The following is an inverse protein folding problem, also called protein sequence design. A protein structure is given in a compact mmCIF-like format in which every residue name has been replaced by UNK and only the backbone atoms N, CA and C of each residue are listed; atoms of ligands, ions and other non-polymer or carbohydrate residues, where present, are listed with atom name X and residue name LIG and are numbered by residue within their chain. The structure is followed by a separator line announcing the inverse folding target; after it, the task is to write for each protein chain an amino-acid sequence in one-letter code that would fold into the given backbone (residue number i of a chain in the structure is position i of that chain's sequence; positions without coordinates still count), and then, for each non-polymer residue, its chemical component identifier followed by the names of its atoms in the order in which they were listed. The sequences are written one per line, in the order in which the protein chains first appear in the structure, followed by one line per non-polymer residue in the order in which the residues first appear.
data_IF_270393690223
#
_entry.id   IF_270393690223
#
_cell.length_a   1.000
_cell.length_b   1.000
_cell.length_c   1.000
_cell.angle_alpha   90.00
_cell.angle_beta   90.00
_cell.angle_gamma   90.00
#
_symmetry.space_group_name_H-M   'P 1'
#
loop_
_entity.id
_entity.type
_entity.pdbx_description
1 polymer ?
#
# COMPACT_ATOMS: atom_id res chain seq x y z
N UNK A 1 21.86 3.67 -23.31
CA UNK A 1 21.96 3.38 -21.94
C UNK A 1 20.12 3.48 -21.53
N UNK A 2 19.92 2.64 -21.14
CA UNK A 2 18.50 2.59 -20.80
C UNK A 2 18.34 3.52 -19.84
N UNK A 3 17.46 4.61 -19.81
CA UNK A 3 17.68 5.54 -18.92
C UNK A 3 16.64 4.85 -17.94
N UNK A 4 17.44 5.10 -16.51
CA UNK A 4 16.88 4.59 -15.24
C UNK A 4 15.75 5.11 -14.90
N UNK A 5 14.69 4.10 -14.70
CA UNK A 5 13.45 5.65 -14.01
C UNK A 5 13.67 6.04 -13.08
N UNK A 6 12.93 7.13 -13.22
CA UNK A 6 13.13 8.11 -12.24
C UNK A 6 12.62 8.16 -10.53
N UNK A 7 11.91 7.14 -10.18
CA UNK A 7 11.39 7.01 -9.15
C UNK A 7 13.17 6.26 -8.29
N UNK A 8 13.67 5.31 -9.23
CA UNK A 8 15.06 5.08 -8.69
C UNK A 8 16.27 5.83 -8.75
N UNK A 9 15.92 6.77 -9.54
CA UNK A 9 17.33 8.04 -9.53
C UNK A 9 17.28 9.08 -8.56
N UNK A 10 15.84 9.16 -7.99
CA UNK A 10 15.90 10.02 -7.14
C UNK A 10 14.73 9.90 -5.79
N UNK A 11 14.70 8.39 -5.32
CA UNK A 11 13.64 7.92 -4.75
C UNK A 11 13.28 8.87 -3.40
N UNK A 12 14.12 9.64 -2.60
CA UNK A 12 13.70 10.44 -1.42
C UNK A 12 12.62 11.63 -2.07
N UNK A 13 12.76 12.30 -2.87
CA UNK A 13 12.30 13.32 -3.69
C UNK A 13 11.23 12.74 -4.17
N UNK A 14 11.22 11.87 -5.12
CA UNK A 14 9.88 11.78 -6.06
C UNK A 14 9.16 10.90 -5.20
N UNK A 15 9.21 10.39 -4.46
CA UNK A 15 8.01 9.29 -3.39
C UNK A 15 7.60 9.90 -2.36
N UNK A 16 8.15 11.55 -1.91
CA UNK A 16 7.61 12.39 -0.58
C UNK A 16 6.73 12.96 -1.63
N UNK A 17 7.25 13.92 -2.67
CA UNK A 17 5.96 13.94 -2.99
C UNK A 17 4.91 13.31 -4.11
N UNK A 18 5.04 12.27 -4.50
CA UNK A 18 4.10 11.37 -4.87
C UNK A 18 2.95 10.75 -3.97
N UNK A 19 3.82 10.59 -2.76
CA UNK A 19 2.57 10.56 -1.66
C UNK A 19 1.93 11.27 -1.04
N UNK A 20 2.29 12.88 -1.41
CA UNK A 20 2.04 14.02 -0.57
C UNK A 20 1.10 14.64 -1.61
N UNK A 21 1.03 14.30 -2.76
CA UNK A 21 0.49 14.76 -3.73
C UNK A 21 -1.24 14.16 -4.18
N UNK A 22 -1.14 13.16 -3.72
CA UNK A 22 -1.60 11.81 -3.73
C UNK A 22 -3.53 11.95 -3.89
N UNK A 23 -3.82 12.64 -2.49
CA UNK A 23 -5.15 12.64 -2.20
C UNK A 23 -5.66 14.05 -2.90
N UNK A 24 -4.78 14.85 -2.88
CA UNK A 24 -5.30 16.44 -3.17
C UNK A 24 -3.99 17.13 -3.83
N UNK A 25 -4.00 18.03 -4.54
CA UNK A 25 -2.44 18.89 -5.13
C UNK A 25 -1.78 19.59 -4.15
N UNK A 26 -0.89 19.48 -4.33
CA UNK A 26 0.43 20.24 -2.50
C UNK A 26 1.18 21.02 -3.02
N UNK A 27 1.50 22.13 -2.48
CA UNK A 27 2.71 23.13 -2.87
C UNK A 27 4.08 22.39 -1.98
N UNK A 28 5.42 22.75 -2.50
CA UNK A 28 6.34 22.28 -1.90
C UNK A 28 6.43 22.53 -0.69
N UNK A 29 5.78 23.85 -0.43
CA UNK A 29 5.92 24.08 1.04
C UNK A 29 5.32 23.38 1.85
N UNK A 30 4.04 22.57 1.34
CA UNK A 30 3.45 21.73 2.41
C UNK A 30 3.52 20.68 2.37
N UNK A 31 4.38 20.52 1.13
CA UNK A 31 5.26 18.71 1.65
C UNK A 31 6.50 19.42 2.68
N UNK A 32 7.11 20.20 2.51
CA UNK A 32 8.47 20.23 3.09
C UNK A 32 8.17 20.59 4.40
N UNK A 33 6.71 21.28 5.16
CA UNK A 33 6.78 21.25 5.84
C UNK A 33 6.09 20.11 6.76
N UNK A 34 5.37 19.30 5.93
CA UNK A 34 4.79 17.92 6.67
C UNK A 34 5.91 16.50 7.06
N UNK A 35 7.24 16.42 6.02
CA UNK A 35 8.30 15.63 6.49
C UNK A 35 9.28 16.66 7.14
N UNK A 36 9.02 17.73 7.45
CA UNK A 36 10.55 18.50 8.01
C UNK A 36 11.84 18.69 7.01
N UNK A 37 11.42 18.87 5.98
CA UNK A 37 12.33 18.77 4.90
C UNK A 37 12.60 19.95 4.59
N UNK A 38 14.06 20.69 4.22
CA UNK A 38 14.32 22.10 3.23
C UNK A 38 13.06 22.04 1.96
N UNK A 39 12.80 23.02 1.71
CA UNK A 39 12.47 23.16 0.31
C UNK A 39 13.51 23.23 -0.86
N UNK A 40 14.63 23.66 -0.31
CA UNK A 40 16.02 23.58 -1.53
C UNK A 40 16.07 22.25 -2.09
N UNK A 41 16.05 21.10 -1.21
CA UNK A 41 15.96 20.06 -1.66
C UNK A 41 15.15 19.54 -3.37
N UNK A 42 13.87 20.56 -3.26
CA UNK A 42 12.98 20.12 -4.29
C UNK A 42 13.55 21.00 -5.84
N UNK A 43 14.13 21.82 -5.41
CA UNK A 43 14.49 22.94 -6.83
C UNK A 43 15.84 22.91 -7.03
N UNK A 44 16.36 21.92 -6.48
CA UNK A 44 18.31 21.54 -7.10
C UNK A 44 18.44 20.66 -8.52
N UNK A 45 18.96 21.32 -8.83
CA UNK A 45 19.36 20.72 -10.10
C UNK A 45 18.04 20.49 -11.32
N UNK A 46 17.23 21.32 -11.43
CA UNK A 46 15.68 21.30 -12.15
C UNK A 46 14.55 20.57 -11.84
N UNK A 47 14.77 19.49 -10.80
CA UNK A 47 13.83 18.33 -10.59
C UNK A 47 12.70 18.22 -10.73
N UNK A 48 12.02 19.55 -10.45
CA UNK A 48 10.53 20.13 -10.37
C UNK A 48 10.25 19.82 -12.20
N UNK A 49 11.07 20.44 -12.97
CA UNK A 49 11.04 20.70 -14.31
C UNK A 49 10.54 19.21 -14.97
N UNK A 50 12.06 18.25 -14.38
CA UNK A 50 12.33 16.76 -14.59
C UNK A 50 10.84 16.12 -14.72
N UNK A 51 10.11 15.97 -13.03
CA UNK A 51 9.05 15.50 -12.75
C UNK A 51 7.77 15.48 -13.51
N UNK A 52 8.10 16.56 -13.94
CA UNK A 52 6.68 17.41 -14.73
C UNK A 52 6.97 17.08 -16.05
N UNK A 53 7.81 17.04 -17.06
CA UNK A 53 8.06 16.22 -18.24
C UNK A 53 8.13 15.26 -18.36
N UNK A 54 8.35 14.11 -16.92
CA UNK A 54 8.81 12.74 -17.58
C UNK A 54 7.32 12.60 -17.05
N UNK A 55 6.13 13.20 -16.70
CA UNK A 55 5.05 13.03 -16.69
C UNK A 55 4.35 12.31 -15.33
N UNK A 56 4.92 12.29 -14.00
CA UNK A 56 5.17 11.88 -13.03
C UNK A 56 4.09 13.03 -11.87
N UNK A 57 4.21 14.03 -12.49
CA UNK A 57 3.24 15.29 -11.67
C UNK A 57 2.41 15.64 -12.93
N UNK A 58 1.04 16.66 -12.58
CA UNK A 58 0.89 17.84 -13.07
C UNK A 58 1.30 18.87 -12.18
N UNK A 59 1.93 20.01 -13.34
CA UNK A 59 1.97 21.28 -12.45
C UNK A 59 0.50 21.99 -12.69
N UNK A 60 0.38 22.71 -11.22
CA UNK A 60 -1.11 23.80 -11.33
C UNK A 60 -0.48 25.14 -10.56
N UNK A 61 -0.85 26.06 -11.35
CA UNK A 61 -0.91 27.25 -10.29
C UNK A 61 -2.17 28.23 -9.83
N UNK A 62 -2.11 28.49 -8.46
CA UNK A 62 -3.26 28.84 -8.19
C UNK A 62 -2.87 30.22 -7.40
N UNK A 63 -3.13 31.36 -8.35
CA UNK A 63 -2.39 32.57 -8.33
C UNK A 63 -1.21 32.59 -9.09
N UNK A 64 0.22 33.19 -7.56
CA UNK A 64 1.72 32.63 -8.22
C UNK A 64 2.53 31.05 -7.64
N UNK A 65 1.65 30.06 -6.73
CA UNK A 65 1.76 29.41 -6.05
C UNK A 65 1.81 28.48 -7.11
N UNK A 66 2.92 27.52 -7.13
CA UNK A 66 3.00 26.14 -7.95
C UNK A 66 2.51 25.42 -6.68
N UNK A 67 1.30 24.13 -7.64
CA UNK A 67 0.92 23.03 -7.11
C UNK A 67 1.08 21.82 -7.36
N UNK A 68 1.81 20.75 -7.57
CA UNK A 68 1.33 19.46 -7.53
C UNK A 68 0.54 18.31 -7.79
N UNK A 69 0.33 18.21 -8.17
CA UNK A 69 -0.60 16.44 -8.68
C UNK A 69 -0.16 15.28 -9.03
N UNK A 70 -0.23 14.45 -8.08
CA UNK A 70 0.57 13.24 -8.29
C UNK A 70 -0.06 12.23 -10.00
N UNK A 71 0.50 11.53 -10.74
CA UNK A 71 -0.15 11.03 -11.57
C UNK A 71 0.26 9.35 -11.88
N UNK A 72 -0.46 8.64 -12.38
CA UNK A 72 -0.33 7.24 -12.65
C UNK A 72 -0.08 6.94 -13.65
N UNK A 73 0.81 7.47 -14.87
CA UNK A 73 1.60 7.67 -16.34
C UNK A 73 2.12 5.67 -16.17
N UNK A 74 2.91 5.96 -17.35
CA UNK A 74 3.82 4.63 -17.68
C UNK A 74 4.87 5.04 -17.22
N UNK A 75 5.29 5.62 -17.02
CA UNK A 75 6.86 6.21 -15.69
C UNK A 75 6.52 5.62 -14.32
N UNK A 76 5.21 5.50 -13.70
CA UNK A 76 4.88 4.98 -12.54
C UNK A 76 4.65 3.43 -12.61
N UNK A 77 4.05 3.33 -13.72
CA UNK A 77 3.80 1.77 -14.13
C UNK A 77 5.02 0.22 -14.22
N UNK A 78 6.07 1.49 -14.71
CA UNK A 78 6.92 0.78 -15.19
C UNK A 78 7.76 0.51 -13.72
N UNK A 79 8.19 1.95 -13.15
CA UNK A 79 8.42 1.35 -11.69
C UNK A 79 8.20 0.30 -10.76
N UNK A 80 6.44 0.93 -10.44
CA UNK A 80 5.71 -0.58 -10.02
C UNK A 80 6.57 -1.96 -10.57
N UNK A 81 6.19 -2.17 -12.12
CA UNK A 81 6.46 -3.43 -12.54
C UNK A 81 8.24 -4.08 -11.77
N UNK A 82 8.81 -3.14 -12.42
CA UNK A 82 10.65 -3.56 -11.76
C UNK A 82 10.24 -3.34 -10.03
N UNK A 83 9.68 -2.35 -9.50
CA UNK A 83 10.00 -2.56 -8.30
C UNK A 83 9.43 -3.61 -7.59
N UNK A 84 8.22 -4.26 -7.89
CA UNK A 84 7.55 -5.75 -7.58
C UNK A 84 8.86 -7.05 -7.84
N UNK A 85 9.10 -6.87 -8.65
CA UNK A 85 10.29 -8.06 -9.41
C UNK A 85 11.92 -8.07 -8.15
N UNK A 86 11.87 -6.56 -7.73
CA UNK A 86 12.66 -6.79 -6.73
C UNK A 86 12.93 -6.82 -5.31
N UNK A 87 11.22 -7.07 -4.69
CA UNK A 87 10.57 -7.41 -3.66
C UNK A 87 11.18 -8.89 -2.90
N UNK A 88 11.58 -8.86 -1.51
CA UNK A 88 12.31 -10.09 -1.24
C UNK A 88 11.10 -10.72 -0.70
N UNK A 89 10.17 -11.38 -1.84
CA UNK A 89 8.76 -11.87 -1.59
C UNK A 89 8.56 -13.49 -2.55
N UNK A 90 7.58 -13.96 -2.16
CA UNK A 90 6.85 -14.96 -2.82
C UNK A 90 7.10 -14.69 -4.20
N UNK A 91 7.44 -15.35 -5.79
CA UNK A 91 7.21 -15.63 -6.68
C UNK A 91 6.05 -15.58 -7.36
N UNK A 92 4.88 -16.34 -6.78
CA UNK A 92 3.47 -16.63 -6.66
C UNK A 92 3.01 -15.33 -6.41
N UNK A 93 3.26 -14.10 -5.50
CA UNK A 93 2.80 -12.89 -4.77
C UNK A 93 3.51 -11.41 -6.05
N UNK A 94 4.31 -12.14 -6.26
CA UNK A 94 4.81 -11.22 -7.37
C UNK A 94 3.82 -11.07 -8.80
N UNK A 95 3.81 -12.42 -9.52
CA UNK A 95 3.02 -12.59 -10.51
C UNK A 95 1.51 -12.16 -10.21
N UNK A 96 1.47 -13.01 -9.05
CA UNK A 96 -0.51 -11.88 -9.45
C UNK A 96 -0.12 -10.48 -9.36
N UNK A 97 0.45 -9.50 -8.40
CA UNK A 97 0.46 -8.55 -8.74
C UNK A 97 0.98 -7.56 -9.84
N UNK A 98 1.63 -8.88 -11.03
CA UNK A 98 1.72 -8.15 -12.38
C UNK A 98 1.33 -8.35 -13.48
N UNK A 99 0.47 -9.63 -13.10
CA UNK A 99 -1.22 -10.13 -13.86
C UNK A 99 -1.93 -9.48 -14.18
N UNK A 100 -1.93 -8.58 -12.81
CA UNK A 100 -3.02 -7.30 -12.15
C UNK A 100 -2.78 -5.81 -12.24
N UNK A 101 -1.52 -5.85 -13.40
CA UNK A 101 -1.11 -4.25 -12.97
C UNK A 101 -1.85 -3.42 -13.78
N UNK A 102 -2.59 -3.40 -14.53
CA UNK A 102 -3.18 -2.33 -15.26
C UNK A 102 -4.50 -2.12 -14.74
N UNK A 103 -5.25 -3.26 -13.86
CA UNK A 103 -6.19 -3.20 -12.90
C UNK A 103 -6.03 -2.50 -11.93
N UNK A 104 -5.19 -2.96 -11.18
CA UNK A 104 -3.94 -2.12 -9.96
C UNK A 104 -3.99 -0.63 -9.64
N UNK A 105 -3.35 -0.41 -11.27
CA UNK A 105 -3.00 0.90 -12.17
C UNK A 105 -4.15 1.97 -11.76
N UNK A 106 -4.98 1.46 -12.70
CA UNK A 106 -6.43 1.81 -12.82
C UNK A 106 -7.16 2.48 -11.46
N UNK A 107 -7.10 1.90 -10.60
CA UNK A 107 -7.70 1.28 -9.34
C UNK A 107 -6.84 2.36 -8.51
N UNK A 108 -5.50 1.93 -8.14
CA UNK A 108 -4.72 3.49 -7.61
C UNK A 108 -5.03 5.08 -8.12
N UNK A 109 -5.73 5.39 -9.57
CA UNK A 109 -6.03 6.86 -10.01
C UNK A 109 -7.49 7.00 -9.23
N UNK A 110 -7.74 5.65 -9.05
CA UNK A 110 -9.59 6.48 -8.27
C UNK A 110 -9.19 7.28 -7.26
N UNK A 111 -10.84 8.56 -7.06
CA UNK A 111 -10.57 9.27 -6.26
C UNK A 111 -10.58 8.50 -4.94
N UNK A 112 -11.20 7.23 -4.58
CA UNK A 112 -11.20 6.24 -3.65
C UNK A 112 -9.74 6.09 -2.98
N UNK A 113 -9.23 5.59 -3.81
CA UNK A 113 -7.55 4.95 -3.51
C UNK A 113 -6.97 6.41 -3.35
N UNK A 114 -7.11 7.10 -3.88
CA UNK A 114 -6.25 8.18 -3.47
C UNK A 114 -6.55 9.07 -2.01
N UNK A 115 -8.02 8.85 -1.50
CA UNK A 115 -8.64 8.77 0.00
C UNK A 115 -8.16 8.21 1.06
N UNK A 116 -7.30 6.84 0.47
CA UNK A 116 -6.22 6.27 1.74
C UNK A 116 -4.80 7.21 2.28
N UNK A 117 -4.41 8.45 1.27
CA UNK A 117 -3.51 8.96 1.33
C UNK A 117 -3.50 10.19 1.71
N UNK A 118 -4.53 10.60 3.05
CA UNK A 118 -4.94 11.72 4.18
C UNK A 118 -3.54 11.70 4.90
N UNK A 119 -3.59 12.72 5.41
CA UNK A 119 -2.43 13.39 6.43
C UNK A 119 -1.59 13.14 7.53
N UNK A 120 -2.93 12.03 7.81
CA UNK A 120 -2.63 11.34 9.32
C UNK A 120 -2.10 9.80 9.08
N UNK A 121 -2.42 9.27 7.55
CA UNK A 121 -1.55 8.05 7.32
C UNK A 121 -0.06 8.82 6.66
N UNK A 122 -0.02 9.84 5.87
CA UNK A 122 1.14 10.47 5.26
C UNK A 122 2.22 10.55 6.45
N UNK A 123 1.84 11.24 7.65
CA UNK A 123 2.19 11.02 9.29
C UNK A 123 2.75 9.96 9.80
N UNK A 124 2.22 8.85 9.34
CA UNK A 124 2.85 7.24 9.61
C UNK A 124 4.68 7.41 9.41
N UNK A 125 4.88 7.94 7.86
CA UNK A 125 5.99 7.82 7.34
C UNK A 125 6.67 9.10 7.83
N UNK A 126 8.27 9.03 7.99
CA UNK A 126 9.52 10.23 8.29
C UNK A 126 10.04 10.12 7.07
N UNK A 127 11.28 10.90 7.33
CA UNK A 127 11.57 11.31 5.66
C UNK A 127 13.06 10.11 5.70
N UNK A 128 13.53 9.12 6.35
CA UNK A 128 14.64 8.10 6.57
C UNK A 128 13.77 6.89 5.53
N UNK A 129 12.25 6.59 6.02
CA UNK A 129 11.86 5.55 4.46
C UNK A 129 12.01 6.03 3.29
N UNK A 130 11.66 7.07 2.91
CA UNK A 130 12.06 7.46 1.38
C UNK A 130 13.36 7.25 0.61
N UNK A 131 13.94 6.81 1.37
CA UNK A 131 15.46 6.76 1.01
C UNK A 131 15.09 4.85 0.40
N UNK A 132 14.19 4.23 0.47
CA UNK A 132 13.95 3.11 0.67
C UNK A 132 13.55 2.98 -1.00
N UNK A 133 14.44 2.65 -2.40
CA UNK A 133 13.06 2.73 -3.68
C UNK A 133 12.46 2.17 -3.73
N UNK A 134 12.08 1.23 -3.01
CA UNK A 134 10.88 0.27 -3.27
C UNK A 134 9.56 0.67 -2.23
N UNK A 135 9.54 1.54 -1.36
CA UNK A 135 9.16 2.01 -0.67
C UNK A 135 6.94 2.57 -1.11
N UNK A 136 6.99 3.47 -1.90
CA UNK A 136 5.45 3.18 -3.08
C UNK A 136 5.25 1.57 -3.06
N UNK A 137 5.97 1.26 -3.48
CA UNK A 137 5.39 -0.45 -4.05
C UNK A 137 5.15 -1.15 -3.14
N UNK A 138 5.93 -1.37 -1.70
CA UNK A 138 5.62 -1.64 -0.71
C UNK A 138 4.44 -1.10 0.32
N UNK A 139 4.19 0.35 0.23
CA UNK A 139 2.92 0.65 0.35
C UNK A 139 1.67 0.48 -0.05
N UNK A 140 2.06 0.40 -1.44
CA UNK A 140 0.69 0.08 -2.34
C UNK A 140 0.29 -1.03 -2.32
N UNK A 141 1.26 -2.10 -2.36
CA UNK A 141 0.72 -4.09 -2.37
C UNK A 141 0.30 -3.68 -1.18
N UNK A 142 0.84 -3.25 -0.05
CA UNK A 142 0.28 -3.82 1.15
C UNK A 142 -1.33 -2.92 1.54
N UNK A 143 -1.73 -1.79 0.97
CA UNK A 143 -2.99 -1.55 1.55
C UNK A 143 -3.50 -2.62 0.16
N UNK A 144 -3.46 -2.77 -1.00
CA UNK A 144 -4.17 -3.79 -1.91
C UNK A 144 -4.57 -4.76 -0.98
N UNK A 145 -3.35 -5.31 -0.44
CA UNK A 145 -3.43 -6.83 0.45
C UNK A 145 -4.57 -6.47 1.08
N UNK A 146 -4.04 -5.43 1.99
CA UNK A 146 -5.45 -4.91 3.40
C UNK A 146 -7.10 -5.00 2.71
N UNK A 147 -6.88 -3.79 1.86
CA UNK A 147 -8.44 -3.87 1.56
C UNK A 147 -8.96 -5.28 0.26
N UNK A 148 -8.04 -6.17 0.30
CA UNK A 148 -8.49 -7.53 -0.40
C UNK A 148 -8.77 -8.51 0.98
N UNK A 149 -8.22 -8.38 1.53
CA UNK A 149 -8.40 -8.93 2.97
C UNK A 149 -9.66 -8.82 3.39
N UNK A 150 -10.19 -7.51 3.28
CA UNK A 150 -11.46 -6.97 3.93
C UNK A 150 -12.46 -7.57 2.53
N UNK A 151 -12.34 -7.34 1.48
CA UNK A 151 -13.07 -7.78 0.81
C UNK A 151 -12.89 -9.70 1.09
N UNK A 152 -12.29 -10.15 1.21
CA UNK A 152 -12.19 -11.74 1.38
C UNK A 152 -13.31 -12.21 2.65
N UNK A 153 -12.88 -11.63 3.92
CA UNK A 153 -14.09 -11.39 5.01
C UNK A 153 -14.87 -11.34 4.90
N UNK A 154 -15.33 -9.96 3.93
CA UNK A 154 -17.04 -9.81 3.87
C UNK A 154 -17.47 -10.59 2.89
N UNK A 155 -16.88 -10.85 1.60
CA UNK A 155 -17.24 -11.72 0.49
C UNK A 155 -17.33 -13.18 0.41
N UNK A 156 -16.42 -13.92 1.23
CA UNK A 156 -16.08 -15.08 1.29
C UNK A 156 -16.64 -15.60 2.35
N UNK A 157 -16.24 -15.10 3.52
CA UNK A 157 -16.54 -15.71 5.00
C UNK A 157 -17.45 -14.71 5.40
N UNK A 158 -18.67 -14.30 4.61
CA UNK A 158 -19.87 -13.69 4.91
C UNK A 158 -19.78 -13.10 6.64
N UNK A 159 -18.65 -12.48 6.84
CA UNK A 159 -18.49 -11.42 8.13
C UNK A 159 -19.09 -9.72 7.62
N UNK A 160 -19.99 -9.76 8.74
CA UNK A 160 -20.06 -8.34 8.93
C UNK A 160 -18.78 -7.58 8.62
N UNK A 161 -19.11 -6.30 7.95
CA UNK A 161 -18.06 -4.85 7.61
C UNK A 161 -17.11 -5.26 9.00
N UNK A 162 -18.07 -4.78 9.82
CA UNK A 162 -17.23 -3.81 11.38
C UNK A 162 -16.33 -5.29 12.00
N UNK A 163 -16.84 -6.37 12.05
CA UNK A 163 -16.01 -7.65 12.15
C UNK A 163 -15.35 -7.51 11.34
N UNK A 164 -14.82 -7.71 9.98
CA UNK A 164 -14.25 -7.93 9.51
C UNK A 164 -13.16 -7.20 9.36
N UNK A 165 -13.13 -5.95 9.85
CA UNK A 165 -12.27 -4.77 10.00
C UNK A 165 -11.78 -4.59 11.19
N UNK A 166 -12.47 -5.10 12.30
CA UNK A 166 -11.85 -5.93 13.42
C UNK A 166 -10.92 -6.72 13.91
N UNK A 167 -11.58 -8.14 12.93
CA UNK A 167 -10.37 -9.33 12.70
C UNK A 167 -9.21 -8.59 11.94
N UNK A 168 -8.91 -7.90 10.85
CA UNK A 168 -7.80 -7.62 10.14
C UNK A 168 -7.16 -6.60 11.09
N UNK A 169 -7.27 -5.64 12.08
CA UNK A 169 -7.05 -4.87 12.74
C UNK A 169 -6.32 -5.91 14.07
N UNK A 170 -6.93 -6.95 13.71
CA UNK A 170 -5.90 -7.86 14.69
C UNK A 170 -4.89 -9.27 14.05
N UNK A 171 -5.53 -9.18 13.28
CA UNK A 171 -4.49 -10.00 12.37
C UNK A 171 -3.57 -9.13 11.24
N UNK A 172 -3.16 -8.05 11.03
CA UNK A 172 -2.41 -7.55 10.53
C UNK A 172 -1.05 -7.96 10.75
N UNK A 173 -0.80 -8.08 11.68
CA UNK A 173 0.68 -8.57 11.65
C UNK A 173 0.94 -9.57 11.29
N UNK A 174 0.23 -10.42 10.92
CA UNK A 174 0.05 -11.69 10.02
C UNK A 174 0.69 -11.47 8.59
N UNK A 175 0.01 -10.61 8.48
CA UNK A 175 -0.34 -10.09 6.84
C UNK A 175 0.93 -9.39 7.16
N UNK A 176 1.67 -8.71 7.16
CA UNK A 176 2.93 -7.98 7.86
C UNK A 176 4.01 -8.64 7.72
N UNK A 177 4.04 -9.90 8.19
CA UNK A 177 4.87 -10.78 8.17
C UNK A 177 6.22 -10.58 7.81
N UNK A 178 7.91 -10.93 7.64
CA UNK A 178 8.00 -11.28 6.39
C UNK A 178 7.95 -12.66 5.67
N UNK A 179 7.13 -13.85 6.68
CA UNK A 179 7.21 -15.12 6.25
C UNK A 179 5.85 -14.99 5.09
N UNK A 180 4.40 -14.06 5.53
CA UNK A 180 3.10 -13.98 4.53
C UNK A 180 3.14 -13.25 3.34
N UNK A 181 3.83 -11.58 3.76
CA UNK A 181 3.75 -10.60 3.31
C UNK A 181 5.15 -9.41 3.74
N UNK A 182 6.47 -9.81 3.12
CA UNK A 182 7.76 -9.25 3.37
C UNK A 182 7.51 -7.66 2.85
N UNK A 183 6.89 -7.13 3.00
CA UNK A 183 6.81 -5.42 2.75
C UNK A 183 7.64 -4.82 3.97
N UNK A 184 8.55 -3.68 3.55
CA UNK A 184 8.88 -3.15 4.70
C UNK A 184 8.38 -1.85 5.27
N UNK A 185 7.27 -2.15 5.13
CA UNK A 185 5.64 -1.23 6.23
C UNK A 185 5.35 -1.24 7.34
N UNK A 186 5.22 -0.18 8.03
CA UNK A 186 5.27 -0.31 9.46
C UNK A 186 3.66 -0.59 9.68
N UNK A 187 3.54 -1.41 11.14
CA UNK A 187 2.18 -1.86 11.62
C UNK A 187 1.36 -0.45 11.64
N UNK A 188 1.61 0.62 12.10
CA UNK A 188 1.33 2.22 12.41
C UNK A 188 0.71 2.46 11.32
N UNK A 189 1.67 2.19 10.32
CA UNK A 189 0.60 2.77 8.82
C UNK A 189 -0.17 1.55 8.21
N UNK A 190 -0.28 0.52 8.57
CA UNK A 190 -1.63 -0.68 8.15
C UNK A 190 -3.06 0.02 9.44
N UNK A 191 -2.69 -0.06 10.48
CA UNK A 191 -3.09 0.48 11.15
C UNK A 191 -4.62 1.55 11.23
N UNK A 192 -3.56 2.78 10.38
CA UNK A 192 -4.14 3.81 10.27
C UNK A 192 -5.12 3.63 8.79
N UNK A 193 -4.63 3.26 8.05
CA UNK A 193 -5.33 2.83 6.68
C UNK A 193 -6.18 2.02 7.24
N UNK A 194 -6.60 0.83 8.29
CA UNK A 194 -7.60 -0.04 8.33
C UNK A 194 -8.82 0.74 8.92
N UNK A 195 -8.09 1.71 10.19
CA UNK A 195 -8.91 2.28 10.87
C UNK A 195 -9.60 3.55 10.09
N UNK A 196 -8.97 3.99 8.87
CA UNK A 196 -9.92 5.32 7.95
C UNK A 196 -11.02 4.32 6.71
N UNK A 197 -10.96 2.91 6.73
CA UNK A 197 -11.62 2.45 5.78
C UNK A 197 -13.13 2.27 6.54
N UNK A 198 -14.18 2.97 5.79
CA UNK A 198 -15.11 3.32 6.45
C UNK A 198 -16.15 2.10 5.14
N UNK A 199 -17.15 1.89 4.67
CA UNK A 199 -18.37 1.00 4.43
C UNK A 199 -18.30 1.47 3.12
N UNK A 200 -18.54 2.84 3.01
CA UNK A 200 -19.15 3.45 1.91
C UNK A 200 -17.82 3.05 0.81
N UNK A 201 -16.12 3.78 1.21
CA UNK A 201 -15.29 3.00 0.77
C UNK A 201 -14.94 1.61 0.43
N UNK A 202 -15.54 0.52 1.55
CA UNK A 202 -15.42 -0.87 0.54
C UNK A 202 -16.30 -1.27 -0.17
N UNK A 203 -17.14 -0.79 -0.76
CA UNK A 203 -17.96 -0.96 -1.90
C UNK A 203 -17.01 -0.53 -3.18
N UNK A 204 -16.44 -0.36 -3.47
CA UNK A 204 -14.78 0.37 -4.26
C UNK A 204 -13.91 -0.80 -4.41
N UNK A 205 -13.52 -1.42 -2.91
CA UNK A 205 -12.50 -2.31 -2.71
C UNK A 205 -13.27 -3.52 -3.82
N UNK A 206 -14.82 -3.84 -3.79
CA UNK A 206 -15.15 -5.11 -4.47
C UNK A 206 -14.74 -5.13 -5.49
N UNK A 207 -14.10 -4.49 -6.66
CA UNK A 207 -13.79 -5.02 -7.60
C UNK A 207 -12.18 -5.56 -7.47
N UNK A 208 -11.55 -5.59 -6.81
CA UNK A 208 -10.58 -6.60 -6.20
C UNK A 208 -10.78 -7.70 -5.88
N UNK A 209 -12.33 -8.75 -6.00
CA UNK A 209 -11.90 -9.93 -5.81
C UNK A 209 -12.08 -10.55 -7.10
N UNK A 210 -11.94 -10.01 -8.15
CA UNK A 210 -11.81 -10.85 -9.43
C UNK A 210 -9.87 -10.75 -9.72
N UNK A 211 -9.65 -9.67 -9.21
CA UNK A 211 -7.99 -10.11 -9.32
C UNK A 211 -7.42 -11.40 -8.67
N UNK A 212 -6.55 -11.67 -9.63
CA UNK A 212 -5.54 -12.66 -9.28
C UNK A 212 -4.76 -12.49 -7.70
N UNK A 213 -4.62 -10.79 -7.23
CA UNK A 213 -4.33 -11.21 -5.91
C UNK A 213 -4.95 -11.55 -4.79
N UNK A 214 -6.75 -11.29 -5.43
CA UNK A 214 -7.23 -11.32 -4.27
C UNK A 214 -7.15 -13.37 -4.53
N UNK A 215 -7.31 -13.85 -5.15
CA UNK A 215 -7.10 -15.71 -5.47
C UNK A 215 -6.23 -15.84 -4.64
N UNK A 216 -4.72 -15.45 -4.95
CA UNK A 216 -3.95 -15.83 -4.08
C UNK A 216 -4.06 -15.27 -2.41
N UNK A 217 -4.21 -14.18 -2.17
CA UNK A 217 -4.47 -13.85 -0.71
C UNK A 217 -5.73 -15.20 -0.14
N UNK A 218 -7.27 -15.04 -0.97
CA UNK A 218 -7.67 -16.21 -0.34
C UNK A 218 -7.38 -17.77 -0.32
N UNK A 219 -6.13 -17.98 -1.00
CA UNK A 219 -5.76 -19.72 -0.64
C UNK A 219 -4.42 -19.45 0.65
N UNK A 220 -4.12 -18.23 1.01
CA UNK A 220 -2.93 -18.03 1.84
C UNK A 220 -3.68 -17.88 3.21
N UNK A 221 -4.98 -17.08 3.19
CA UNK A 221 -5.39 -17.30 4.15
C UNK A 221 -6.74 -18.92 4.77
N UNK A 222 -6.88 -19.44 3.35
CA UNK A 222 -7.27 -20.64 3.81
C UNK A 222 -6.37 -21.73 4.68
N UNK A 223 -4.80 -21.50 3.99
CA UNK A 223 -3.74 -22.14 4.78
C UNK A 223 -3.58 -21.81 5.94
N UNK A 224 -3.75 -20.54 6.49
CA UNK A 224 -3.52 -19.75 7.50
C UNK A 224 -4.45 -20.32 8.91
N UNK A 225 -6.09 -20.59 8.28
CA UNK A 225 -6.77 -21.04 8.95
C UNK A 225 -7.32 -22.29 9.26
N UNK A 226 -6.66 -23.10 8.30
CA UNK A 226 -6.72 -24.44 8.57
C UNK A 226 -5.02 -25.27 9.41
N UNK A 227 -4.50 -24.30 9.54
CA UNK A 227 -2.66 -24.47 10.00
C UNK A 227 -3.11 -24.14 11.46
N UNK A 228 -3.83 -22.50 11.70
CA UNK A 228 -4.38 -22.38 12.79
C UNK A 228 -5.17 -22.94 13.79
N UNK A 229 -6.64 -23.30 13.06
CA UNK A 229 -7.37 -24.23 13.77
C UNK A 229 -7.11 -25.43 13.92
N UNK A 230 -6.00 -26.07 13.35
CA UNK A 230 -5.39 -27.49 13.74
C UNK A 230 -4.48 -26.93 14.74
N UNK A 231 -3.68 -26.07 14.76
CA UNK A 231 -2.42 -25.82 16.17
C UNK A 231 -3.65 -25.40 17.62
N UNK A 232 -4.74 -24.66 17.39
CA UNK A 232 -5.53 -24.04 18.43
C UNK A 232 -6.50 -25.19 18.80
N UNK A 233 -6.98 -25.93 18.05
CA UNK A 233 -7.91 -27.25 18.18
C UNK A 233 -6.83 -28.26 19.06
N UNK A 234 -5.90 -28.47 18.34
CA UNK A 234 -4.60 -29.82 19.37
C UNK A 234 -4.18 -28.58 20.48
N UNK A 235 -3.85 -27.60 20.58
CA UNK A 235 -3.50 -26.95 21.99
C UNK A 235 -5.14 -27.62 23.00
N UNK A 236 -6.22 -26.89 22.35
CA UNK A 236 -6.99 -26.68 23.27
C UNK A 236 -7.46 -28.49 23.31
N UNK A 237 -7.40 -29.42 22.86
CA UNK A 237 -7.33 -30.84 22.87
C UNK A 237 -6.19 -31.18 23.89
N UNK A 238 -5.02 -30.79 24.18
CA UNK A 238 -3.78 -31.01 24.91
C UNK A 238 -4.20 -30.59 26.14
N UNK A 239 -4.62 -29.60 26.51
CA UNK A 239 -4.97 -28.66 27.71
C UNK A 239 -6.38 -29.44 28.37
N UNK A 240 -7.42 -29.53 27.71
CA UNK A 240 -8.95 -30.50 27.88
C UNK A 240 -8.32 -31.94 28.21
N UNK A 241 -7.49 -32.46 27.34
CA UNK A 241 -6.79 -34.12 27.95
C UNK A 241 -6.16 -34.04 29.47
N UNK A 242 -5.53 -33.06 29.76
CA UNK A 242 -4.56 -32.86 30.66
C UNK A 242 -6.03 -32.51 32.25
N UNK A 243 -6.62 -31.87 31.83
CA UNK A 243 -7.38 -31.53 32.82
C UNK A 243 -8.59 -32.40 33.01
N UNK A 244 -8.30 -33.58 32.33
CA UNK A 244 -9.38 -35.03 32.40
C UNK A 244 -8.63 -36.06 33.12
N UNK A 245 -7.19 -35.53 33.67
CA UNK A 245 -6.95 -36.36 34.93
C UNK A 245 -6.52 -36.12 35.49
N UNK A 246 -7.57 -35.28 36.22
CA UNK A 246 -7.80 -35.11 37.87
C UNK A 246 -9.13 -35.82 38.40
#
# INVERSE_FOLDING_TARGET
MEEKNFFFLHPERTQMLFLSCLEKPRSIEEVSILYKVPTTLFYRKNFLNEVVEKGIFKLEYVGRKPFLYSLFTEEFKNYFQISLTMLPTSRDLIDSFLDDINVLITFFDTTYFRGFWKEDVLRTLNKHHFKDPLLLTSLFSTTVALLTMIVLAVEKYKLPFEVAKTTLQTGKSFLLTKKAFPFNVSIGFAETIIKNLSRDDYIHCVLLKDTKVYRFLSRLFDEFVSSVSRSFLESLTKTFKKHKMI
#
